data_IF_313894452328
#
_entry.id   IF_313894452328
#
_cell.length_a   1.000
_cell.length_b   1.000
_cell.length_c   1.000
_cell.angle_alpha   90.00
_cell.angle_beta   90.00
_cell.angle_gamma   90.00
#
_symmetry.space_group_name_H-M   'P 1'
#
loop_
_entity.id
_entity.type
_entity.pdbx_description
1 polymer ?
#
# COMPACT_ATOMS: atom_id res chain seq x y z
N UNK A 1 12.77 8.54 -14.84
CA UNK A 1 13.86 8.93 -14.45
C UNK A 1 13.44 8.42 -12.90
N UNK A 2 14.27 8.42 -11.79
CA UNK A 2 14.04 7.68 -10.94
C UNK A 2 15.04 9.02 -9.62
N UNK A 3 14.27 9.03 -8.64
CA UNK A 3 15.31 9.63 -7.53
C UNK A 3 14.92 9.42 -5.95
N UNK A 4 16.29 8.20 -5.87
CA UNK A 4 16.05 7.40 -4.71
C UNK A 4 17.18 7.76 -3.48
N UNK A 5 16.51 7.32 -2.45
CA UNK A 5 17.76 7.07 -1.42
C UNK A 5 17.72 5.91 -0.42
N UNK A 6 18.82 4.95 -0.34
CA UNK A 6 19.47 4.62 -1.65
C UNK A 6 18.99 4.38 -3.05
N UNK A 7 19.75 4.28 -4.65
CA UNK A 7 19.39 3.27 -5.08
C UNK A 7 19.59 2.36 -5.03
N UNK A 8 18.23 1.19 -4.65
CA UNK A 8 19.22 -0.43 -3.95
C UNK A 8 19.04 -1.08 -5.00
N UNK A 9 18.54 -0.97 -6.58
CA UNK A 9 19.40 -2.12 -7.74
C UNK A 9 19.36 -1.01 -8.90
N UNK A 10 20.71 -1.25 -9.32
CA UNK A 10 20.83 -0.13 -10.67
C UNK A 10 20.03 -1.53 -11.68
N UNK A 11 19.09 -0.77 -12.75
CA UNK A 11 18.37 -0.62 -13.77
C UNK A 11 18.29 -0.45 -15.00
N UNK A 12 18.79 -0.97 -16.14
CA UNK A 12 19.44 -1.17 -17.47
C UNK A 12 18.46 0.03 -17.97
N UNK A 13 18.47 1.22 -18.95
CA UNK A 13 17.45 1.72 -19.31
C UNK A 13 16.93 2.68 -18.58
N UNK A 14 17.02 3.12 -17.45
CA UNK A 14 16.50 3.87 -16.42
C UNK A 14 17.50 4.75 -15.87
N UNK A 15 17.29 6.21 -15.76
CA UNK A 15 17.90 6.80 -15.43
C UNK A 15 18.20 7.04 -14.01
N UNK A 16 18.94 6.60 -12.89
CA UNK A 16 18.46 6.47 -11.49
C UNK A 16 19.25 7.21 -10.86
N UNK A 17 18.80 7.92 -9.88
CA UNK A 17 20.02 9.44 -9.37
C UNK A 17 19.43 9.56 -7.76
N UNK A 18 20.62 8.97 -6.78
CA UNK A 18 20.66 8.62 -5.57
C UNK A 18 20.93 10.39 -5.30
N UNK A 19 19.54 10.92 -3.98
CA UNK A 19 19.67 11.89 -3.05
C UNK A 19 21.00 11.40 -2.47
N UNK A 20 21.63 12.82 -1.64
CA UNK A 20 22.62 12.97 -1.13
C UNK A 20 22.61 14.43 -0.56
N UNK A 21 21.67 14.49 0.58
CA UNK A 21 21.09 15.65 1.61
C UNK A 21 22.20 16.52 1.82
N UNK A 22 23.64 15.73 2.41
CA UNK A 22 24.63 16.31 3.31
C UNK A 22 25.50 17.11 2.17
N UNK A 23 25.16 17.01 0.86
CA UNK A 23 25.80 18.09 -0.14
C UNK A 23 24.80 18.94 -1.00
N UNK A 24 23.47 18.84 -0.43
CA UNK A 24 22.37 19.66 -0.89
C UNK A 24 21.37 18.92 -1.86
N UNK A 25 21.43 17.50 -2.14
CA UNK A 25 21.57 17.40 -3.67
C UNK A 25 19.64 16.51 -3.02
N UNK A 26 18.45 17.12 -2.73
CA UNK A 26 17.78 16.36 -2.15
C UNK A 26 16.91 16.19 -3.12
N UNK A 27 15.42 15.28 -2.88
CA UNK A 27 14.39 15.03 -3.55
C UNK A 27 13.82 16.36 -4.81
N UNK A 28 13.71 17.14 -3.91
CA UNK A 28 13.20 18.30 -4.50
C UNK A 28 14.20 18.77 -5.62
N UNK A 29 15.44 18.80 -5.32
CA UNK A 29 16.24 19.55 -6.52
C UNK A 29 16.58 18.51 -7.76
N UNK A 30 16.68 17.08 -7.47
CA UNK A 30 16.40 16.09 -8.33
C UNK A 30 15.11 16.30 -9.55
N UNK A 31 13.51 15.85 -8.88
CA UNK A 31 12.95 16.50 -9.52
C UNK A 31 12.93 17.58 -10.52
N UNK A 32 13.39 19.09 -9.94
CA UNK A 32 13.45 20.11 -10.45
C UNK A 32 14.39 20.33 -11.76
N UNK A 33 15.34 19.07 -11.80
CA UNK A 33 16.51 18.55 -12.60
C UNK A 33 15.74 17.58 -13.88
N UNK A 34 14.67 16.89 -12.98
CA UNK A 34 13.74 16.07 -13.94
C UNK A 34 13.14 16.91 -15.27
N UNK A 35 12.27 17.60 -14.42
CA UNK A 35 11.29 18.20 -15.46
C UNK A 35 11.63 19.31 -16.26
N UNK A 36 13.27 19.34 -16.43
CA UNK A 36 13.95 19.81 -17.55
C UNK A 36 14.63 18.92 -19.19
N UNK A 37 14.19 17.84 -18.49
CA UNK A 37 14.77 16.78 -19.43
C UNK A 37 14.07 15.62 -20.14
N UNK A 38 12.63 16.64 -20.18
CA UNK A 38 11.31 16.22 -20.65
C UNK A 38 10.89 14.63 -20.47
N UNK A 39 10.81 14.18 -19.31
CA UNK A 39 10.52 12.86 -18.78
C UNK A 39 9.08 12.09 -19.04
N UNK A 40 8.77 11.11 -19.53
CA UNK A 40 7.18 10.69 -19.67
C UNK A 40 7.05 10.01 -18.39
N UNK A 41 7.82 9.66 -17.53
CA UNK A 41 7.75 8.85 -16.24
C UNK A 41 8.83 9.08 -15.18
N UNK A 42 8.19 9.35 -14.12
CA UNK A 42 9.16 9.86 -12.69
C UNK A 42 8.76 9.16 -11.58
N UNK A 43 9.82 8.33 -10.82
CA UNK A 43 9.90 7.58 -9.88
C UNK A 43 10.85 8.72 -8.68
N UNK A 44 9.77 8.78 -7.59
CA UNK A 44 10.53 9.96 -6.25
C UNK A 44 10.72 8.72 -5.46
N UNK A 45 11.27 8.17 -4.77
CA UNK A 45 11.84 7.12 -3.80
C UNK A 45 10.51 7.55 -3.08
N UNK A 46 10.55 8.57 -2.12
CA UNK A 46 9.67 8.94 -1.49
C UNK A 46 9.06 10.12 -0.90
N UNK A 47 8.13 10.46 -0.70
CA UNK A 47 8.25 11.95 0.00
C UNK A 47 7.71 12.01 1.63
N UNK A 48 8.89 13.04 1.75
CA UNK A 48 9.38 13.35 3.07
C UNK A 48 8.49 14.87 3.60
N UNK A 49 8.73 15.32 2.70
CA UNK A 49 8.06 17.27 3.07
C UNK A 49 7.39 17.92 1.98
N UNK A 50 6.87 18.90 2.38
CA UNK A 50 5.77 19.70 1.50
C UNK A 50 6.43 20.19 0.07
N UNK A 51 7.99 20.67 -0.05
CA UNK A 51 8.44 21.15 -1.24
C UNK A 51 8.21 20.07 -2.17
N UNK A 52 9.04 18.73 -1.71
CA UNK A 52 8.57 17.83 -3.17
C UNK A 52 7.28 17.28 -3.48
N UNK A 53 6.58 17.08 -2.25
CA UNK A 53 5.07 17.10 -2.74
C UNK A 53 4.55 18.36 -3.53
N UNK A 54 4.75 19.49 -3.34
CA UNK A 54 4.50 20.13 -4.55
C UNK A 54 4.57 20.41 -5.95
N UNK A 55 6.03 20.03 -5.91
CA UNK A 55 7.04 19.46 -7.76
C UNK A 55 6.54 18.59 -8.07
N UNK A 56 6.10 17.38 -7.25
CA UNK A 56 5.48 16.35 -7.68
C UNK A 56 4.16 15.88 -8.31
N UNK A 57 3.40 16.66 -7.38
CA UNK A 57 2.03 16.90 -8.23
C UNK A 57 1.83 17.56 -9.31
N UNK A 58 2.47 19.09 -9.32
CA UNK A 58 2.82 19.94 -10.43
C UNK A 58 3.09 19.42 -11.54
N UNK A 59 4.30 18.01 -11.39
CA UNK A 59 4.85 17.13 -12.40
C UNK A 59 3.55 16.48 -13.10
N UNK A 60 2.37 15.85 -12.20
CA UNK A 60 2.17 15.37 -12.76
C UNK A 60 1.02 16.30 -13.35
N UNK A 61 0.45 16.96 -13.01
CA UNK A 61 -0.62 17.85 -13.32
C UNK A 61 0.07 18.34 -14.85
N UNK A 62 1.09 18.34 -15.63
CA UNK A 62 1.68 19.10 -17.01
C UNK A 62 2.08 17.79 -17.17
N UNK A 63 1.43 16.96 -17.37
CA UNK A 63 1.40 15.33 -18.33
C UNK A 63 2.19 14.53 -17.30
N UNK A 64 2.88 14.61 -16.83
CA UNK A 64 3.98 13.54 -16.37
C UNK A 64 3.23 12.39 -15.51
N UNK A 65 3.45 10.75 -15.92
CA UNK A 65 3.28 9.70 -14.77
C UNK A 65 4.18 9.67 -13.65
N UNK A 66 4.07 10.14 -12.31
CA UNK A 66 4.10 10.12 -11.55
C UNK A 66 4.31 9.15 -10.10
N UNK A 67 5.21 8.44 -10.00
CA UNK A 67 5.13 7.76 -8.54
C UNK A 67 5.99 7.78 -7.75
N UNK A 68 5.73 7.66 -6.50
CA UNK A 68 6.11 7.63 -5.28
C UNK A 68 5.76 6.94 -3.90
N UNK A 69 6.08 7.18 -2.72
CA UNK A 69 6.18 6.04 -1.81
C UNK A 69 5.92 7.24 -0.58
N UNK A 70 4.91 6.95 0.21
CA UNK A 70 4.24 7.98 1.93
C UNK A 70 4.52 6.71 2.73
N UNK A 71 4.92 7.16 3.81
CA UNK A 71 4.82 6.14 4.79
C UNK A 71 3.60 6.13 5.74
N UNK A 72 2.67 5.54 5.24
CA UNK A 72 1.25 5.74 5.74
C UNK A 72 0.99 3.86 5.93
N UNK A 73 0.00 3.55 6.94
CA UNK A 73 -0.60 2.34 7.35
C UNK A 73 -1.70 1.66 6.23
N UNK A 74 -2.31 2.56 5.57
CA UNK A 74 -3.68 2.60 4.74
C UNK A 74 -3.59 3.52 3.61
N UNK A 75 -4.25 2.56 2.41
CA UNK A 75 -4.62 3.89 1.57
C UNK A 75 -5.49 4.95 1.18
N UNK A 76 -6.29 5.14 2.18
CA UNK A 76 -6.79 6.23 2.76
C UNK A 76 -6.51 7.06 3.49
N UNK A 77 -5.46 6.60 4.18
CA UNK A 77 -4.63 7.57 5.45
C UNK A 77 -3.61 8.33 4.32
N UNK A 78 -3.02 8.00 3.26
CA UNK A 78 -2.19 8.51 2.38
C UNK A 78 -2.60 10.07 1.66
N UNK A 79 -3.97 10.17 1.73
CA UNK A 79 -4.75 11.27 1.06
C UNK A 79 -4.62 12.60 2.62
N UNK A 80 -4.81 11.90 3.50
CA UNK A 80 -4.43 12.55 5.02
C UNK A 80 -3.54 13.35 5.42
N UNK A 81 -2.33 12.04 5.43
CA UNK A 81 -1.09 12.61 5.02
C UNK A 81 -0.91 13.99 4.16
N UNK A 82 -1.31 14.05 2.78
CA UNK A 82 -0.59 14.60 2.18
C UNK A 82 -1.57 16.08 2.72
N UNK A 83 -3.02 16.29 2.88
CA UNK A 83 -2.97 17.39 3.52
C UNK A 83 -2.78 17.88 4.98
N UNK A 84 -1.88 17.23 5.50
CA UNK A 84 -1.37 17.27 6.53
C UNK A 84 0.22 17.49 6.49
N UNK A 85 0.74 17.65 5.18
CA UNK A 85 1.36 18.28 5.04
C UNK A 85 1.23 19.66 4.02
N UNK A 86 0.45 20.12 4.30
CA UNK A 86 -0.16 21.47 4.05
C UNK A 86 -0.23 22.00 2.13
N UNK A 87 -0.42 20.43 2.01
CA UNK A 87 -1.05 20.53 0.47
C UNK A 87 -2.35 20.60 0.06
N UNK A 88 -2.65 21.95 -0.91
CA UNK A 88 -3.83 22.30 -1.06
C UNK A 88 -4.47 20.84 -1.67
N UNK A 89 -5.75 20.57 -1.04
CA UNK A 89 -6.92 19.71 -1.53
C UNK A 89 -7.12 20.04 -3.23
N UNK A 90 -7.63 21.25 -3.30
CA UNK A 90 -7.58 21.16 -5.25
C UNK A 90 -6.29 20.40 -6.29
N UNK A 91 -5.36 20.58 -5.73
CA UNK A 91 -3.76 19.50 -6.46
C UNK A 91 -3.78 18.53 -6.03
N UNK A 92 -3.96 17.69 -4.70
CA UNK A 92 -4.64 16.62 -4.40
C UNK A 92 -5.66 15.91 -5.62
N UNK A 93 -7.08 16.40 -5.28
CA UNK A 93 -7.88 16.04 -5.81
C UNK A 93 -7.42 15.53 -7.71
N UNK A 94 -6.79 17.05 -8.34
CA UNK A 94 -6.64 17.06 -9.57
C UNK A 94 -5.32 16.25 -10.14
N UNK A 95 -4.68 15.49 -9.05
CA UNK A 95 -3.08 15.49 -9.99
C UNK A 95 -3.30 13.52 -9.04
N UNK A 96 -3.89 12.97 -8.12
CA UNK A 96 -4.26 11.50 -7.52
C UNK A 96 -5.06 11.30 -8.28
N UNK A 97 -4.54 9.77 -8.95
CA UNK A 97 -5.72 8.79 -9.50
C UNK A 97 -5.11 7.59 -8.87
N UNK A 98 -4.39 7.45 -8.02
CA UNK A 98 -4.31 5.46 -7.45
C UNK A 98 -3.03 6.11 -6.11
N UNK A 99 -3.69 5.06 -5.07
CA UNK A 99 -3.17 4.33 -4.04
C UNK A 99 -2.67 3.37 -3.45
N UNK A 100 -1.97 2.67 -3.29
CA UNK A 100 -1.71 1.44 -2.88
C UNK A 100 -1.14 0.92 -1.76
N UNK A 101 -1.57 0.69 -1.03
CA UNK A 101 -0.60 0.39 0.18
C UNK A 101 -0.57 -1.50 0.18
N UNK A 102 0.55 -1.46 0.75
CA UNK A 102 1.07 -2.73 0.52
C UNK A 102 1.83 -3.78 2.01
N UNK A 103 1.49 -4.59 2.48
CA UNK A 103 2.38 -5.41 3.67
C UNK A 103 2.53 -6.46 3.20
N UNK A 104 3.51 -7.15 3.25
CA UNK A 104 4.18 -8.59 3.19
C UNK A 104 4.45 -9.31 4.53
N UNK A 105 3.49 -10.51 3.79
CA UNK A 105 3.36 -11.98 4.56
C UNK A 105 3.91 -13.21 4.48
N UNK A 106 4.16 -13.85 5.37
CA UNK A 106 4.88 -14.94 5.20
C UNK A 106 3.97 -15.55 4.75
N UNK A 107 3.90 -16.54 3.51
CA UNK A 107 3.18 -17.64 2.72
C UNK A 107 3.41 -19.10 3.60
N UNK A 108 2.02 -19.47 3.88
CA UNK A 108 1.85 -20.79 4.73
C UNK A 108 2.38 -21.91 3.37
N UNK A 109 3.18 -23.18 3.81
CA UNK A 109 4.03 -23.88 3.03
C UNK A 109 2.94 -24.73 2.98
N UNK A 110 2.79 -24.86 1.62
CA UNK A 110 1.83 -26.18 1.31
C UNK A 110 1.92 -27.60 1.48
N UNK A 111 3.12 -27.53 1.26
CA UNK A 111 3.71 -29.15 1.58
C UNK A 111 3.03 -29.57 3.31
N UNK A 112 3.23 -28.68 3.84
CA UNK A 112 2.81 -29.11 5.48
C UNK A 112 1.74 -28.55 6.07
N UNK A 113 0.75 -27.98 5.37
CA UNK A 113 -0.20 -27.40 5.78
C UNK A 113 -1.62 -27.95 6.21
N UNK A 114 -2.03 -28.00 7.21
CA UNK A 114 -3.38 -28.64 8.01
C UNK A 114 -4.06 -27.84 8.37
N UNK A 115 -5.18 -28.29 8.63
CA UNK A 115 -6.54 -27.29 9.44
C UNK A 115 -6.22 -27.38 10.55
N UNK A 116 -6.36 -25.66 11.37
CA UNK A 116 -6.44 -24.83 12.33
C UNK A 116 -6.92 -25.06 12.88
N UNK A 117 -7.31 -26.16 13.71
CA UNK A 117 -8.48 -26.62 14.76
C UNK A 117 -8.43 -25.81 15.98
N UNK A 118 -8.12 -24.42 16.62
CA UNK A 118 -7.99 -23.35 17.29
C UNK A 118 -8.24 -22.15 16.87
N UNK A 119 -8.81 -22.31 15.56
CA UNK A 119 -9.70 -21.15 14.97
C UNK A 119 -11.06 -21.42 14.94
N UNK A 120 -11.56 -20.74 15.76
CA UNK A 120 -12.98 -21.31 16.11
C UNK A 120 -13.90 -19.50 15.59
N UNK A 121 -15.27 -20.19 14.89
CA UNK A 121 -16.29 -19.22 14.03
C UNK A 121 -16.22 -18.16 15.40
N UNK A 122 -16.05 -17.44 16.06
CA UNK A 122 -16.28 -16.57 17.37
C UNK A 122 -14.88 -15.49 16.77
N UNK A 123 -14.10 -16.56 16.68
CA UNK A 123 -12.32 -15.71 16.34
C UNK A 123 -12.53 -15.10 14.98
N UNK A 124 -13.32 -15.55 13.98
CA UNK A 124 -13.18 -15.38 12.39
C UNK A 124 -14.13 -13.90 12.30
N UNK A 125 -14.96 -14.33 13.14
CA UNK A 125 -16.15 -13.18 13.05
C UNK A 125 -15.64 -11.44 13.67
N UNK A 126 -14.64 -11.88 14.67
CA UNK A 126 -14.21 -10.79 15.35
C UNK A 126 -13.28 -9.84 14.30
N UNK A 127 -12.65 -10.43 13.46
CA UNK A 127 -12.03 -10.00 12.29
C UNK A 127 -12.89 -9.94 10.80
N UNK A 128 -14.23 -9.84 11.26
CA UNK A 128 -15.01 -9.26 10.15
C UNK A 128 -15.87 -10.39 8.99
N UNK A 129 -15.68 -11.81 9.64
CA UNK A 129 -15.90 -12.71 8.48
C UNK A 129 -17.88 -12.63 9.15
N UNK A 130 -18.35 -12.74 8.13
CA UNK A 130 -20.17 -13.00 8.40
C UNK A 130 -20.19 -14.32 9.03
N UNK A 131 -21.43 -14.85 9.78
CA UNK A 131 -21.33 -15.90 10.65
C UNK A 131 -21.72 -17.57 9.88
N UNK A 132 -22.36 -17.27 8.69
CA UNK A 132 -22.20 -18.18 7.37
C UNK A 132 -20.48 -18.07 7.15
N UNK A 133 -20.29 -17.26 6.42
CA UNK A 133 -18.80 -17.54 6.02
C UNK A 133 -18.15 -18.00 7.02
N UNK A 134 -17.95 -17.89 8.59
CA UNK A 134 -17.08 -18.21 9.58
C UNK A 134 -17.72 -19.70 10.25
N UNK A 135 -18.80 -20.22 9.77
CA UNK A 135 -19.42 -21.62 9.90
C UNK A 135 -18.66 -22.77 9.00
N UNK A 136 -18.35 -22.17 8.23
CA UNK A 136 -17.68 -22.80 7.03
C UNK A 136 -16.23 -22.67 6.80
N UNK A 137 -15.85 -21.45 7.39
CA UNK A 137 -14.69 -21.54 6.89
C UNK A 137 -13.55 -23.11 7.35
N UNK A 138 -12.30 -23.06 6.42
CA UNK A 138 -11.17 -23.85 6.77
C UNK A 138 -10.23 -23.06 6.91
N UNK A 139 -9.11 -22.53 7.91
CA UNK A 139 -8.74 -21.79 8.01
C UNK A 139 -7.29 -22.58 8.22
N UNK A 140 -6.30 -22.60 7.58
CA UNK A 140 -4.75 -23.46 7.68
C UNK A 140 -3.69 -22.84 8.23
N UNK A 141 -2.51 -23.91 8.48
CA UNK A 141 -1.33 -23.28 9.47
C UNK A 141 -0.11 -24.18 8.75
N UNK A 142 1.32 -23.96 8.53
CA UNK A 142 1.72 -25.16 8.46
C UNK A 142 2.45 -25.97 9.79
N UNK A 143 2.60 -26.97 9.62
CA UNK A 143 3.20 -27.71 10.53
C UNK A 143 4.29 -28.19 10.59
N UNK A 144 4.94 -27.33 9.67
CA UNK A 144 6.66 -27.82 9.61
C UNK A 144 6.95 -29.00 8.87
N UNK A 145 7.89 -28.59 7.94
CA UNK A 145 8.68 -29.42 7.18
C UNK A 145 9.74 -29.60 6.67
N UNK A 146 10.67 -30.30 5.81
CA UNK A 146 11.89 -30.18 5.49
C UNK A 146 12.08 -28.97 5.08
N UNK A 147 10.64 -29.12 3.20
CA UNK A 147 10.90 -27.70 2.50
C UNK A 147 10.94 -26.49 3.04
N UNK A 148 10.14 -26.01 4.74
CA UNK A 148 10.20 -24.80 5.27
C UNK A 148 11.21 -24.60 6.41
N UNK A 149 12.39 -25.68 6.42
CA UNK A 149 12.67 -26.01 7.13
C UNK A 149 12.44 -26.03 8.68
N UNK A 150 11.04 -26.58 8.96
CA UNK A 150 10.51 -27.15 10.23
C UNK A 150 9.48 -25.38 10.47
N UNK A 151 9.29 -24.45 9.82
CA UNK A 151 9.02 -22.97 9.72
C UNK A 151 7.46 -23.06 9.88
N UNK A 152 7.01 -23.82 8.99
CA UNK A 152 5.71 -23.77 8.78
C UNK A 152 5.30 -22.56 7.48
N UNK A 153 6.24 -22.00 7.11
CA UNK A 153 6.15 -21.11 6.23
C UNK A 153 7.07 -21.03 5.03
N UNK A 154 7.05 -20.93 3.71
CA UNK A 154 7.73 -21.15 2.56
C UNK A 154 7.37 -19.50 1.67
N UNK A 155 8.64 -18.34 1.34
CA UNK A 155 8.27 -18.03 0.74
C UNK A 155 7.66 -16.06 1.41
N UNK A 156 6.96 -15.13 0.39
CA UNK A 156 6.42 -14.44 0.95
C UNK A 156 5.37 -14.09 -0.43
N UNK A 157 4.19 -13.14 0.13
CA UNK A 157 3.50 -12.80 -0.74
C UNK A 157 2.89 -11.48 -0.39
N UNK A 158 3.06 -10.09 -1.31
CA UNK A 158 2.14 -9.15 -0.78
C UNK A 158 0.60 -9.18 -0.62
N UNK A 159 0.23 -8.26 0.31
CA UNK A 159 -1.42 -7.99 0.70
C UNK A 159 -1.68 -6.77 0.36
N UNK A 160 -2.72 -6.45 -0.28
CA UNK A 160 -2.53 -4.79 -1.65
C UNK A 160 -3.97 -4.31 -0.87
N UNK A 161 -3.85 -3.29 -0.75
CA UNK A 161 -5.61 -2.67 -0.92
C UNK A 161 -5.19 -0.86 -2.37
N UNK A 162 -5.95 -1.20 -2.93
CA UNK A 162 -6.01 -0.02 -4.21
C UNK A 162 -7.20 0.84 -4.35
N UNK A 163 -6.89 2.20 -3.85
CA UNK A 163 -7.94 3.20 -3.82
C UNK A 163 -7.98 3.89 -4.78
N UNK A 164 -8.55 3.37 -5.84
CA UNK A 164 -8.76 4.69 -6.89
C UNK A 164 -9.49 5.86 -6.86
N UNK A 165 -9.07 6.83 -7.20
CA UNK A 165 -9.45 8.31 -7.09
C UNK A 165 -10.62 8.40 -7.80
N UNK A 166 -11.54 8.04 -7.61
CA UNK A 166 -12.71 8.47 -8.53
C UNK A 166 -13.30 9.90 -8.62
N UNK A 167 -14.23 9.96 -8.95
CA UNK A 167 -14.69 11.82 -9.16
C UNK A 167 -15.24 11.45 -8.05
N UNK A 168 -15.99 10.91 -6.94
CA UNK A 168 -16.83 11.03 -5.86
C UNK A 168 -16.04 11.11 -4.90
N UNK A 169 -14.81 10.79 -4.64
CA UNK A 169 -13.72 11.08 -3.56
C UNK A 169 -13.07 12.22 -4.34
N UNK A 170 -12.53 12.52 -5.77
CA UNK A 170 -12.00 13.68 -5.93
C UNK A 170 -12.49 14.52 -5.24
N UNK A 171 -14.52 14.57 -5.05
CA UNK A 171 -15.26 15.95 -5.03
C UNK A 171 -15.45 15.86 -3.51
N UNK A 172 -15.13 14.73 -2.44
CA UNK A 172 -14.63 14.69 -1.14
C UNK A 172 -13.52 15.44 -0.82
N UNK A 173 -12.29 15.06 -1.84
CA UNK A 173 -10.90 15.95 -0.89
C UNK A 173 -11.44 17.32 -1.18
N UNK A 174 -12.06 17.77 -2.28
CA UNK A 174 -12.23 19.12 -2.45
C UNK A 174 -13.32 19.81 -1.50
N UNK A 175 -14.20 19.13 -0.87
CA UNK A 175 -14.74 19.30 0.07
C UNK A 175 -14.37 19.61 1.71
N UNK A 176 -13.17 19.12 2.07
CA UNK A 176 -12.44 18.65 3.02
C UNK A 176 -13.40 17.45 4.19
N UNK A 177 -13.78 16.43 3.26
CA UNK A 177 -14.83 15.15 4.21
C UNK A 177 -13.17 14.59 5.38
N UNK A 178 -13.68 14.33 6.31
CA UNK A 178 -13.12 13.75 7.02
C UNK A 178 -12.71 12.05 6.96
N UNK A 179 -11.41 11.71 6.94
CA UNK A 179 -11.18 10.28 6.43
C UNK A 179 -12.11 9.07 6.26
N UNK A 180 -12.90 9.03 7.92
CA UNK A 180 -14.02 8.46 7.71
C UNK A 180 -15.26 8.26 6.45
N UNK A 181 -15.69 9.37 6.19
CA UNK A 181 -16.43 9.88 4.99
C UNK A 181 -16.28 9.57 3.88
N UNK A 182 -14.71 9.57 3.53
CA UNK A 182 -13.55 9.07 2.10
C UNK A 182 -14.01 8.11 2.19
N UNK A 183 -13.35 7.15 3.47
CA UNK A 183 -14.16 5.74 3.74
C UNK A 183 -15.02 4.81 3.33
N UNK A 184 -15.84 5.81 3.50
CA UNK A 184 -17.36 5.31 3.31
C UNK A 184 -17.64 5.11 1.57
N UNK A 185 -16.96 6.17 0.98
CA UNK A 185 -17.28 6.58 -0.35
C UNK A 185 -16.45 5.52 -0.65
N UNK A 186 -15.16 5.44 -0.85
CA UNK A 186 -14.29 4.26 -1.13
C UNK A 186 -15.03 2.54 -1.01
N UNK A 187 -15.71 2.26 0.10
CA UNK A 187 -16.18 1.27 0.13
C UNK A 187 -17.38 1.15 -0.34
N UNK A 188 -18.36 2.36 -0.56
CA UNK A 188 -19.66 1.99 -1.52
C UNK A 188 -18.79 2.00 -2.97
N UNK A 189 -18.08 2.18 -3.42
CA UNK A 189 -17.27 2.52 -4.97
C UNK A 189 -16.59 1.18 -5.31
N UNK A 190 -16.47 -0.12 -4.14
CA UNK A 190 -16.30 -1.43 -3.94
C UNK A 190 -14.41 -1.29 -4.13
N UNK A 191 -13.89 -0.55 -3.32
CA UNK A 191 -12.48 -0.36 -2.76
C UNK A 191 -12.83 -1.59 -1.75
N UNK A 192 -11.71 -2.39 -1.50
CA UNK A 192 -11.33 -3.45 -0.44
C UNK A 192 -10.14 -3.23 0.16
N UNK A 193 -9.99 -3.26 1.56
CA UNK A 193 -9.61 -2.99 2.46
C UNK A 193 -8.08 -4.72 2.24
N UNK A 194 -6.98 -3.78 2.96
CA UNK A 194 -5.93 -4.96 3.00
C UNK A 194 -6.75 -6.58 4.07
N UNK A 195 -7.77 -6.07 4.88
CA UNK A 195 -7.86 -7.35 5.89
C UNK A 195 -9.02 -7.59 5.06
N UNK A 196 -9.73 -7.26 4.09
CA UNK A 196 -10.74 -8.01 3.23
C UNK A 196 -10.14 -9.03 2.31
N UNK A 197 -8.89 -8.70 1.95
CA UNK A 197 -7.65 -9.07 0.67
C UNK A 197 -7.02 -10.61 1.68
N UNK A 198 -6.79 -9.96 3.33
CA UNK A 198 -6.48 -10.95 4.00
C UNK A 198 -7.31 -12.09 4.71
N UNK A 199 -8.78 -11.96 4.98
CA UNK A 199 -9.63 -12.81 4.31
C UNK A 199 -9.76 -13.97 3.65
N UNK A 200 -9.76 -13.35 2.49
CA UNK A 200 -9.38 -14.10 0.85
C UNK A 200 -8.35 -15.27 0.92
N UNK A 201 -7.34 -14.59 1.71
CA UNK A 201 -5.77 -15.52 1.65
C UNK A 201 -6.28 -16.65 2.80
N UNK A 202 -6.27 -16.13 3.53
CA UNK A 202 -7.06 -17.66 5.06
C UNK A 202 -7.87 -18.26 4.30
N UNK A 203 -8.69 -18.34 3.64
CA UNK A 203 -9.71 -19.04 2.82
C UNK A 203 -9.61 -19.77 1.88
N UNK A 204 -8.66 -19.43 1.15
CA UNK A 204 -7.58 -20.28 -0.08
C UNK A 204 -6.56 -20.93 0.97
N UNK A 205 -6.15 -20.22 2.58
CA UNK A 205 -5.23 -21.29 3.36
C UNK A 205 -3.70 -20.98 2.61
N UNK A 206 -3.02 -19.95 2.00
CA UNK A 206 -2.10 -19.29 1.53
C UNK A 206 -1.52 -18.20 2.79
N UNK A 207 -2.56 -18.07 3.75
CA UNK A 207 -2.17 -17.22 4.72
C UNK A 207 -3.04 -18.09 5.95
N UNK A 208 -1.91 -18.05 7.45
CA UNK A 208 -1.98 -18.89 8.32
C UNK A 208 -3.01 -17.34 8.96
N UNK A 209 -4.03 -18.03 10.57
CA UNK A 209 -4.28 -16.76 10.84
C UNK A 209 -3.22 -16.16 12.24
N UNK A 210 -2.60 -16.57 12.32
CA UNK A 210 -1.33 -16.43 13.24
C UNK A 210 -0.06 -15.62 12.50
N UNK A 211 -0.60 -15.09 10.93
CA UNK A 211 0.33 -14.28 10.12
C UNK A 211 -0.71 -13.09 9.86
N UNK A 212 -1.70 -13.12 9.82
CA UNK A 212 -2.91 -12.35 9.28
C UNK A 212 -3.16 -11.11 10.18
N UNK A 213 -2.88 -12.28 11.99
CA UNK A 213 -2.98 -11.43 13.11
C UNK A 213 -1.85 -9.98 12.95
N UNK A 214 -0.39 -10.89 12.95
CA UNK A 214 0.76 -10.27 13.43
C UNK A 214 1.04 -9.02 11.91
N UNK A 215 0.21 -9.43 10.48
CA UNK A 215 0.49 -8.16 9.66
C UNK A 215 -0.91 -7.71 9.51
N UNK A 216 -1.59 -7.64 9.87
CA UNK A 216 -2.72 -6.74 9.95
C UNK A 216 -3.85 -6.09 11.03
N UNK A 217 -3.30 -6.79 12.63
CA UNK A 217 -4.26 -6.29 13.45
C UNK A 217 -2.70 -6.15 14.73
N UNK A 218 -1.44 -6.37 14.37
CA UNK A 218 -0.44 -5.35 15.36
C UNK A 218 0.08 -3.67 14.69
N UNK A 219 -1.20 -2.88 15.10
CA UNK A 219 -1.23 -1.61 14.94
C UNK A 219 -1.35 -0.94 16.27
#
# INVERSE_FOLDING_TARGET
LTAEDPVEYEMEGIGQVQVKEGIGYTFEEALRSFLRQDPEVILVGEIRDKATVDIALKAALTGHLVFSTLHTNDAPSSITRLLNMGTPNYLISAALTLIMAQRLARKTCLDCRVIDENITPKLLNSIGFLPEQSARAKIYKGSGCENCSGSGYKGRMGIYEILEIDNELKAGVLSNLQQTELNAIAKKNGFRTMQDMGQDLLLSGDLSFAEYERVLQSN
#
